data_IF_644862379642
#
_entry.id   IF_644862379642
#
_cell.length_a   1.000
_cell.length_b   1.000
_cell.length_c   1.000
_cell.angle_alpha   90.00
_cell.angle_beta   90.00
_cell.angle_gamma   90.00
#
_symmetry.space_group_name_H-M   'P 1'
#
loop_
_entity.id
_entity.type
_entity.pdbx_description
1 polymer ?
#
# COMPACT_ATOMS: atom_id res chain seq x y z
N UNK A 1 16.77 12.38 -12.69
CA UNK A 1 18.15 11.60 -12.65
C UNK A 1 17.50 10.92 -13.95
N UNK A 2 18.03 10.46 -15.07
CA UNK A 2 18.51 9.96 -16.04
C UNK A 2 19.44 8.97 -16.54
N UNK A 3 19.34 7.84 -16.26
CA UNK A 3 20.51 6.64 -16.58
C UNK A 3 20.58 6.34 -18.22
N UNK A 4 21.40 5.82 -18.80
CA UNK A 4 21.62 5.25 -19.68
C UNK A 4 22.20 3.74 -19.34
N UNK A 5 21.14 2.92 -19.96
CA UNK A 5 21.04 1.71 -19.91
C UNK A 5 20.36 0.56 -20.83
N UNK A 6 21.15 -0.68 -20.42
CA UNK A 6 20.43 -1.48 -21.94
C UNK A 6 19.19 -1.94 -21.48
N UNK A 7 18.78 -1.94 -20.58
CA UNK A 7 17.69 -3.00 -20.28
C UNK A 7 16.96 -2.63 -18.83
N UNK A 8 16.01 -2.73 -18.28
CA UNK A 8 15.13 -1.93 -17.04
C UNK A 8 15.86 -2.15 -16.44
N UNK A 9 16.54 -3.69 -15.72
CA UNK A 9 17.09 -4.11 -14.45
C UNK A 9 18.86 -3.48 -14.33
N UNK A 10 19.23 -2.80 -15.67
CA UNK A 10 20.18 -2.48 -15.86
C UNK A 10 20.50 -0.95 -14.92
N UNK A 11 19.03 -0.65 -15.73
CA UNK A 11 18.58 0.92 -15.56
C UNK A 11 18.65 0.93 -13.25
N UNK A 12 17.68 -0.17 -13.50
CA UNK A 12 17.53 0.34 -11.63
C UNK A 12 18.59 0.01 -10.97
N UNK A 13 19.94 -0.93 -11.56
CA UNK A 13 21.08 -1.37 -10.82
C UNK A 13 21.97 0.06 -10.77
N UNK A 14 21.83 1.04 -11.95
CA UNK A 14 23.20 2.09 -11.56
C UNK A 14 22.28 3.18 -10.89
N UNK A 15 20.96 3.31 -11.13
CA UNK A 15 20.34 4.20 -10.01
C UNK A 15 20.22 3.97 -8.30
N UNK A 16 20.45 2.45 -8.38
CA UNK A 16 20.39 2.55 -6.85
C UNK A 16 22.28 2.60 -6.71
N UNK A 17 23.42 2.37 -7.82
CA UNK A 17 24.34 2.85 -6.91
C UNK A 17 24.74 4.16 -7.18
N UNK A 18 23.87 5.04 -7.85
CA UNK A 18 23.96 6.25 -7.53
C UNK A 18 23.50 6.90 -6.29
N UNK A 19 22.53 6.15 -5.64
CA UNK A 19 22.17 6.67 -4.48
C UNK A 19 22.71 6.17 -3.37
N UNK A 20 23.77 4.85 -3.56
CA UNK A 20 24.53 4.49 -2.72
C UNK A 20 25.74 4.98 -1.89
N UNK A 21 25.97 5.75 -3.63
CA UNK A 21 27.58 6.89 -3.82
C UNK A 21 27.30 8.02 -2.40
N UNK A 22 26.12 8.39 -3.06
CA UNK A 22 25.51 9.89 -2.54
C UNK A 22 25.18 9.99 -0.84
N UNK A 23 24.75 8.26 -0.62
CA UNK A 23 24.40 8.04 0.99
C UNK A 23 25.31 7.46 1.78
N UNK A 24 26.70 7.30 1.36
CA UNK A 24 27.51 6.62 2.22
C UNK A 24 27.36 5.66 3.09
N UNK A 25 26.94 6.29 4.41
CA UNK A 25 26.40 5.77 5.70
C UNK A 25 25.01 5.85 6.21
N UNK A 26 23.91 5.54 4.34
CA UNK A 26 23.02 4.82 5.07
C UNK A 26 23.09 3.38 4.29
N UNK A 27 22.29 2.44 4.93
CA UNK A 27 22.29 0.82 4.60
C UNK A 27 20.92 1.47 4.34
N UNK A 28 21.13 1.36 2.71
CA UNK A 28 20.28 1.12 1.45
C UNK A 28 19.26 -0.46 1.17
N UNK A 29 17.92 -0.19 1.36
CA UNK A 29 17.68 -1.94 1.08
C UNK A 29 16.21 -1.07 -0.33
N UNK A 30 16.48 -1.65 -1.41
CA UNK A 30 15.32 -1.45 -2.27
C UNK A 30 14.33 -2.57 -2.03
N UNK A 31 13.26 -1.71 -1.44
CA UNK A 31 11.57 -1.51 -0.84
C UNK A 31 10.90 -2.18 -2.42
N UNK A 32 11.11 -1.72 -3.62
CA UNK A 32 10.33 -1.88 -4.61
C UNK A 32 10.92 -1.59 -5.80
N UNK A 33 10.58 -1.65 -7.24
CA UNK A 33 10.86 -1.42 -8.47
C UNK A 33 9.67 -1.16 -9.08
N UNK A 34 9.73 -0.08 -10.04
CA UNK A 34 8.85 -0.11 -10.78
C UNK A 34 8.68 0.49 -12.18
N UNK A 35 8.11 0.22 -13.30
CA UNK A 35 8.46 0.48 -14.36
C UNK A 35 7.33 1.29 -15.47
N UNK A 36 7.19 2.60 -15.71
CA UNK A 36 5.85 3.27 -16.13
C UNK A 36 6.38 4.42 -16.74
N UNK A 37 5.62 5.10 -17.52
CA UNK A 37 5.72 6.37 -18.93
C UNK A 37 5.65 7.52 -17.28
N UNK A 38 6.97 8.61 -17.63
CA UNK A 38 7.03 9.20 -17.06
C UNK A 38 6.62 10.46 -16.58
N UNK A 39 5.39 10.52 -17.46
CA UNK A 39 4.02 11.60 -17.01
C UNK A 39 3.28 10.61 -15.84
N UNK A 40 3.05 9.48 -15.51
CA UNK A 40 2.46 8.59 -14.77
C UNK A 40 3.54 8.43 -13.70
N UNK A 41 4.82 8.66 -13.70
CA UNK A 41 5.88 8.78 -12.38
C UNK A 41 5.46 10.52 -11.56
N UNK A 42 5.08 11.35 -12.68
CA UNK A 42 5.10 12.68 -12.41
C UNK A 42 4.29 12.87 -11.27
N UNK A 43 2.80 12.24 -12.01
CA UNK A 43 1.15 12.35 -11.33
C UNK A 43 1.88 12.09 -9.53
N UNK A 44 2.24 10.98 -10.04
CA UNK A 44 2.63 10.01 -8.61
C UNK A 44 3.83 10.67 -7.43
N UNK A 45 4.26 11.46 -8.10
CA UNK A 45 5.19 12.21 -7.21
C UNK A 45 4.49 13.16 -6.01
N UNK A 46 2.91 13.35 -6.32
CA UNK A 46 2.74 14.10 -5.26
C UNK A 46 1.64 13.30 -4.40
N UNK A 47 1.22 11.62 -4.86
CA UNK A 47 0.85 11.17 -3.68
C UNK A 47 1.40 11.11 -2.60
N UNK A 48 0.85 10.60 -1.46
CA UNK A 48 1.17 10.82 -0.26
C UNK A 48 2.04 9.63 0.06
N UNK A 49 3.57 9.54 0.69
CA UNK A 49 3.98 8.68 0.92
C UNK A 49 3.57 7.73 1.73
N UNK A 50 2.73 8.16 2.50
CA UNK A 50 1.85 7.43 3.59
C UNK A 50 0.84 6.80 3.15
N UNK A 51 0.31 5.21 3.32
CA UNK A 51 -0.83 4.80 2.46
C UNK A 51 -1.69 5.26 3.31
N UNK A 52 -2.78 5.70 2.37
CA UNK A 52 -3.96 5.71 2.57
C UNK A 52 -4.77 4.95 4.12
N UNK A 53 -4.82 5.24 5.32
CA UNK A 53 -5.70 4.44 6.32
C UNK A 53 -7.00 4.75 6.63
N UNK A 54 -7.73 3.31 6.99
CA UNK A 54 -9.02 3.61 7.29
C UNK A 54 -9.22 2.99 8.60
N UNK A 55 -9.91 3.88 9.65
CA UNK A 55 -10.84 3.64 10.98
C UNK A 55 -11.82 2.56 10.53
N UNK A 56 -12.65 2.30 11.61
CA UNK A 56 -14.06 1.42 11.73
C UNK A 56 -15.26 2.52 10.84
N UNK A 57 -15.03 3.68 11.14
CA UNK A 57 -16.50 4.34 10.65
C UNK A 57 -16.49 4.16 8.98
N UNK A 58 -15.01 4.41 8.15
CA UNK A 58 -14.84 4.40 7.13
C UNK A 58 -14.69 2.69 6.33
N UNK A 59 -14.11 1.79 6.90
CA UNK A 59 -14.74 0.25 7.13
C UNK A 59 -16.18 0.26 6.76
N UNK A 60 -16.92 0.43 7.77
CA UNK A 60 -18.08 0.60 7.80
C UNK A 60 -19.39 0.86 6.48
N UNK A 61 -18.39 2.36 5.95
CA UNK A 61 -19.31 2.83 4.48
C UNK A 61 -18.89 2.24 3.52
N UNK A 62 -17.39 1.28 2.84
CA UNK A 62 -16.92 0.59 2.16
C UNK A 62 -17.51 -0.70 2.11
N UNK A 63 -17.80 -1.12 3.37
CA UNK A 63 -18.70 -2.56 3.36
C UNK A 63 -20.26 -2.68 3.62
N UNK A 64 -20.35 -1.63 3.29
CA UNK A 64 -22.07 -1.18 3.40
C UNK A 64 -22.80 -1.60 4.71
N UNK A 65 -22.22 -1.79 5.94
CA UNK A 65 -22.37 -1.98 7.42
C UNK A 65 -22.42 -1.20 8.22
N UNK A 66 -23.09 -1.50 9.58
CA UNK A 66 -23.05 -0.50 10.70
C UNK A 66 -21.72 -0.76 11.26
N UNK A 67 -21.46 0.44 11.93
CA UNK A 67 -20.15 0.58 12.47
C UNK A 67 -19.23 -0.44 13.70
N UNK A 68 -20.85 -0.96 14.34
CA UNK A 68 -20.26 -1.62 15.23
C UNK A 68 -20.31 -3.16 14.44
N UNK A 69 -20.57 -3.53 13.49
CA UNK A 69 -20.65 -4.84 12.63
C UNK A 69 -19.29 -4.87 12.24
N UNK A 70 -18.61 -3.73 11.70
CA UNK A 70 -17.49 -3.53 11.40
C UNK A 70 -16.35 -3.30 12.57
N UNK A 71 -16.62 -3.53 13.87
CA UNK A 71 -15.98 -3.81 15.01
C UNK A 71 -15.66 -5.52 14.85
N UNK A 72 -16.78 -5.98 14.75
CA UNK A 72 -16.55 -7.45 14.39
C UNK A 72 -15.95 -8.29 13.49
N UNK A 73 -15.30 -7.07 12.26
CA UNK A 73 -14.65 -7.47 11.50
C UNK A 73 -12.96 -8.35 11.85
N UNK A 74 -12.33 -7.58 12.69
CA UNK A 74 -11.52 -8.24 13.28
C UNK A 74 -10.59 -10.02 13.45
N UNK A 75 -11.74 -10.51 14.25
CA UNK A 75 -11.94 -11.66 14.54
C UNK A 75 -11.97 -12.69 13.54
N UNK A 76 -12.24 -12.14 12.26
CA UNK A 76 -12.29 -12.91 11.29
C UNK A 76 -10.79 -13.41 10.46
N UNK A 77 -10.64 -14.96 10.32
CA UNK A 77 -8.87 -15.26 10.13
C UNK A 77 -8.17 -14.57 9.48
N UNK A 78 -8.68 -13.85 8.28
CA UNK A 78 -8.30 -13.10 7.07
C UNK A 78 -8.35 -11.86 6.55
N UNK A 79 -9.10 -10.96 7.84
CA UNK A 79 -9.29 -9.38 7.87
C UNK A 79 -7.79 -9.07 7.79
N UNK A 80 -7.54 -7.78 7.39
CA UNK A 80 -6.26 -7.14 7.76
C UNK A 80 -5.86 -7.01 8.80
N UNK A 81 -4.38 -6.98 8.86
CA UNK A 81 -4.03 -6.59 10.40
C UNK A 81 -4.02 -4.67 10.18
N UNK A 82 -4.04 -4.37 11.39
CA UNK A 82 -3.77 -3.25 11.50
C UNK A 82 -2.57 -2.48 11.18
N UNK A 83 -2.24 -1.17 10.83
CA UNK A 83 -1.20 -0.69 10.20
C UNK A 83 -1.05 0.65 11.26
N UNK A 84 -1.52 0.91 12.13
CA UNK A 84 -1.32 1.99 12.93
C UNK A 84 -2.76 1.43 13.89
N UNK A 85 -2.06 1.25 15.59
CA UNK A 85 -2.66 1.09 16.65
C UNK A 85 -2.94 2.53 17.39
N UNK A 86 -4.34 3.07 17.87
CA UNK A 86 -4.12 4.24 18.84
C UNK A 86 -5.06 4.17 20.10
N UNK A 87 -5.18 5.13 20.53
CA UNK A 87 -5.91 5.14 22.05
C UNK A 87 -7.46 5.56 21.34
N UNK A 88 -7.69 5.79 20.04
CA UNK A 88 -9.47 6.05 19.49
C UNK A 88 -9.54 5.03 18.97
N UNK A 89 -8.20 4.01 18.51
CA UNK A 89 -8.97 2.65 17.44
C UNK A 89 -7.54 2.23 16.59
N UNK A 90 -8.13 1.49 16.04
CA UNK A 90 -7.23 0.38 14.54
C UNK A 90 -7.07 1.12 13.64
N UNK A 91 -6.30 1.47 12.72
CA UNK A 91 -6.63 1.44 11.42
C UNK A 91 -5.53 0.95 10.60
N UNK A 92 -6.22 0.83 9.17
CA UNK A 92 -5.98 -0.23 8.27
C UNK A 92 -6.01 0.76 6.93
N UNK A 93 -4.78 -0.07 6.74
CA UNK A 93 -4.44 0.29 5.16
C UNK A 93 -5.83 0.07 4.14
N UNK A 94 -6.51 1.20 2.99
CA UNK A 94 -7.15 0.89 2.75
C UNK A 94 -7.39 -0.02 1.48
N UNK A 95 -6.69 -0.17 1.14
CA UNK A 95 -6.28 -1.05 -0.22
C UNK A 95 -6.37 -2.41 0.21
N UNK A 96 -5.93 -3.05 1.53
CA UNK A 96 -5.91 -4.02 2.35
C UNK A 96 -7.22 -4.35 2.22
N UNK A 97 -8.19 -3.23 3.11
CA UNK A 97 -9.46 -3.38 3.46
C UNK A 97 -10.57 -3.93 1.62
N UNK A 98 -10.52 -3.15 0.97
CA UNK A 98 -10.69 -2.88 -0.07
C UNK A 98 -10.81 -4.25 -0.74
N UNK A 99 -9.21 -4.85 -1.38
CA UNK A 99 -9.08 -6.23 -1.47
C UNK A 99 -9.43 -7.25 -0.88
N UNK A 100 -9.96 -7.45 0.49
CA UNK A 100 -10.80 -8.22 1.54
C UNK A 100 -11.91 -8.12 1.50
N UNK A 101 -12.77 -7.11 1.26
CA UNK A 101 -13.96 -6.81 0.51
C UNK A 101 -14.98 -7.71 -0.66
N UNK A 102 -13.98 -7.26 -1.79
CA UNK A 102 -13.64 -7.74 -2.73
C UNK A 102 -13.89 -9.13 -2.59
N UNK A 103 -12.56 -9.86 -2.20
CA UNK A 103 -12.73 -11.25 -1.49
C UNK A 103 -14.10 -12.21 -1.14
N UNK A 104 -14.59 -11.58 -0.21
CA UNK A 104 -15.68 -11.51 0.65
C UNK A 104 -16.85 -11.96 -0.35
N UNK A 105 -17.37 -10.79 -1.15
CA UNK A 105 -17.94 -10.46 -2.01
C UNK A 105 -18.24 -11.41 -3.19
N UNK A 106 -16.97 -12.51 -4.29
CA UNK A 106 -16.88 -13.35 -4.45
C UNK A 106 -16.69 -14.82 -4.19
N UNK A 107 -16.56 -14.77 -2.81
CA UNK A 107 -17.13 -16.22 -2.11
C UNK A 107 -18.65 -16.09 -2.27
N UNK A 108 -19.47 -15.21 -1.10
CA UNK A 108 -20.62 -15.24 -1.06
C UNK A 108 -21.24 -15.31 -2.72
N UNK A 109 -21.33 -15.18 -3.83
CA UNK A 109 -21.51 -14.90 -4.87
C UNK A 109 -21.53 -16.49 -5.55
N UNK A 110 -20.31 -17.44 -5.05
CA UNK A 110 -20.14 -18.57 -5.00
C UNK A 110 -21.10 -19.90 -4.63
N UNK A 111 -21.42 -18.74 -3.47
CA UNK A 111 -22.00 -20.09 -2.28
C UNK A 111 -23.46 -20.12 -2.47
#
# INVERSE_FOLDING_TARGET
>A
MCVDAEDVIDAGRQGLEYVAEALPDCKLTPNSLEVTELGKAVEHLHDPLYPEVVGYAEIARLAGVTRQRARMFPKIVDFPKPVIETAQGALYTKSAIEAWLERRTRKAKKA
#
